data_IF_225717588714
#
_entry.id   IF_225717588714
#
_cell.length_a   1.000
_cell.length_b   1.000
_cell.length_c   1.000
_cell.angle_alpha   90.00
_cell.angle_beta   90.00
_cell.angle_gamma   90.00
#
_symmetry.space_group_name_H-M   'P 1'
#
loop_
_entity.id
_entity.type
_entity.pdbx_description
1 polymer ?
#
# COMPACT_ATOMS: atom_id res chain seq x y z
N UNK A 1 10.00 -3.99 11.32
CA UNK A 1 9.64 -3.51 9.77
C UNK A 1 7.87 -3.63 10.07
N UNK A 2 7.15 -2.80 10.30
CA UNK A 2 5.77 -2.68 10.03
C UNK A 2 5.32 -2.59 9.02
N UNK A 3 4.23 -3.62 7.99
CA UNK A 3 3.83 -2.88 6.40
C UNK A 3 2.63 -2.15 6.95
N UNK A 4 2.91 -0.65 6.55
CA UNK A 4 1.37 -0.33 6.61
C UNK A 4 1.16 0.79 5.56
N UNK A 5 0.70 0.47 4.81
CA UNK A 5 -0.32 1.91 3.66
C UNK A 5 -0.78 2.75 4.92
N UNK A 6 -0.56 4.31 3.85
CA UNK A 6 -1.24 5.51 4.45
C UNK A 6 -2.87 5.31 4.47
N UNK A 7 -3.89 5.67 5.40
CA UNK A 7 -5.04 5.88 5.50
C UNK A 7 -5.89 6.43 4.38
N UNK A 8 -7.37 6.53 4.12
CA UNK A 8 -7.67 7.19 3.40
C UNK A 8 -7.37 9.04 3.36
N UNK A 9 -7.51 9.12 4.40
CA UNK A 9 -7.44 10.58 5.06
C UNK A 9 -6.29 11.24 4.62
N UNK A 10 -5.15 10.16 4.97
CA UNK A 10 -3.64 10.73 4.31
C UNK A 10 -3.23 11.55 3.29
N UNK A 11 -3.86 10.08 2.54
CA UNK A 11 -3.51 10.17 1.01
C UNK A 11 -4.46 11.60 0.53
N UNK A 12 -5.98 11.44 1.21
CA UNK A 12 -6.07 13.25 0.84
C UNK A 12 -5.30 14.41 0.52
N UNK A 13 -4.16 14.38 1.57
CA UNK A 13 -3.34 15.76 2.21
C UNK A 13 -2.63 15.26 0.84
N UNK A 14 -2.45 14.66 0.69
CA UNK A 14 -0.97 14.53 -0.61
C UNK A 14 -1.17 15.87 -1.27
N UNK A 15 0.30 16.05 -1.86
CA UNK A 15 -0.26 17.51 -2.74
C UNK A 15 -0.93 17.55 -3.88
N UNK A 16 -0.76 16.56 -4.33
CA UNK A 16 -1.87 16.62 -6.25
C UNK A 16 -3.51 16.21 -6.06
N UNK A 17 -3.87 15.70 -4.82
CA UNK A 17 -5.22 15.42 -4.15
C UNK A 17 -5.27 17.28 -3.90
N UNK A 18 -4.66 17.57 -3.10
CA UNK A 18 -5.12 19.24 -2.56
C UNK A 18 -5.21 20.16 -3.72
N UNK A 19 -3.72 20.09 -4.68
CA UNK A 19 -4.25 20.90 -5.65
C UNK A 19 -5.57 20.44 -6.47
N UNK A 20 -6.29 19.41 -6.49
CA UNK A 20 -6.99 19.42 -7.43
C UNK A 20 -8.38 19.81 -6.50
N UNK A 21 -8.27 19.38 -5.67
CA UNK A 21 -9.20 20.04 -5.07
C UNK A 21 -9.41 21.44 -4.76
N UNK A 22 -8.00 22.22 -4.98
CA UNK A 22 -8.15 23.76 -4.95
C UNK A 22 -8.44 24.28 -6.14
N UNK A 23 -8.02 23.40 -7.45
CA UNK A 23 -8.49 24.25 -8.78
C UNK A 23 -10.13 23.79 -8.38
N UNK A 24 -10.74 22.83 -8.59
CA UNK A 24 -12.02 22.39 -7.97
C UNK A 24 -13.21 23.51 -7.56
N UNK A 25 -12.59 24.09 -6.20
CA UNK A 25 -13.24 25.09 -5.87
C UNK A 25 -12.68 26.14 -6.13
N UNK A 26 -11.58 26.63 -6.87
CA UNK A 26 -11.74 28.11 -7.66
C UNK A 26 -12.74 28.08 -8.87
N UNK A 27 -12.91 27.16 -9.40
CA UNK A 27 -14.04 27.46 -10.17
C UNK A 27 -15.52 27.05 -9.89
N UNK A 28 -15.60 26.22 -8.46
CA UNK A 28 -17.14 25.87 -7.98
C UNK A 28 -16.73 26.41 -6.32
N UNK A 29 -16.79 27.72 -6.25
CA UNK A 29 -16.87 27.93 -4.50
C UNK A 29 -18.05 27.25 -4.03
N UNK A 30 -17.46 27.04 -3.00
CA UNK A 30 -18.60 26.46 -1.72
C UNK A 30 -19.31 24.86 -2.60
N UNK A 31 -18.76 24.77 -3.49
CA UNK A 31 -19.64 24.11 -3.98
C UNK A 31 -19.30 22.02 -3.08
N UNK A 32 -18.18 21.89 -3.04
CA UNK A 32 -18.15 20.54 -2.40
C UNK A 32 -18.47 21.06 -0.82
N UNK A 33 -18.69 21.56 0.10
CA UNK A 33 -18.82 21.91 1.31
C UNK A 33 -20.29 21.68 1.38
N UNK A 34 -21.27 22.58 0.39
CA UNK A 34 -22.80 22.12 0.22
C UNK A 34 -22.44 20.62 -0.13
N UNK A 35 -22.16 19.65 -0.77
CA UNK A 35 -22.46 18.33 -1.30
C UNK A 35 -22.19 17.60 -0.03
N UNK A 36 -21.43 18.20 0.99
CA UNK A 36 -20.94 16.85 2.20
C UNK A 36 -22.09 17.35 3.26
N UNK A 37 -22.91 18.64 2.67
CA UNK A 37 -24.35 19.28 3.81
C UNK A 37 -25.20 18.76 3.31
N UNK A 38 -25.54 18.12 2.34
CA UNK A 38 -26.55 18.17 1.17
C UNK A 38 -27.34 16.50 2.42
N UNK A 39 -28.64 17.63 2.48
CA UNK A 39 -29.85 17.01 3.13
C UNK A 39 -30.70 16.91 1.88
N UNK A 40 -31.25 15.46 1.75
CA UNK A 40 -32.24 15.02 0.69
C UNK A 40 -33.60 16.03 0.97
N UNK A 41 -33.76 16.61 1.99
CA UNK A 41 -35.00 17.55 1.98
C UNK A 41 -34.60 19.06 1.79
N UNK A 42 -33.67 19.25 1.59
CA UNK A 42 -32.90 20.76 0.44
C UNK A 42 -32.78 20.59 -0.69
N UNK A 43 -33.13 19.75 -1.22
CA UNK A 43 -32.52 19.84 -2.78
C UNK A 43 -33.25 20.75 -3.77
N UNK A 44 -34.70 21.31 -3.21
CA UNK A 44 -34.85 22.58 -4.20
C UNK A 44 -33.74 24.08 -3.61
N UNK A 45 -33.52 24.03 -2.54
CA UNK A 45 -32.28 25.08 -2.34
C UNK A 45 -31.36 25.14 -3.46
N UNK A 46 -30.62 23.87 -3.36
CA UNK A 46 -29.54 23.30 -3.36
C UNK A 46 -29.17 23.25 -5.34
N UNK A 47 -30.56 22.88 -5.69
CA UNK A 47 -30.52 22.90 -6.87
C UNK A 47 -30.65 24.31 -8.01
N UNK A 48 -31.29 25.24 -6.78
CA UNK A 48 -31.70 26.67 -7.20
C UNK A 48 -30.01 27.31 -6.80
N UNK A 49 -29.37 26.94 -6.30
CA UNK A 49 -27.64 27.45 -6.06
C UNK A 49 -26.79 26.96 -7.18
N UNK A 50 -27.02 25.78 -7.67
CA UNK A 50 -25.67 24.66 -8.08
C UNK A 50 -26.51 23.63 -8.96
N UNK A 51 -27.41 23.73 -9.48
CA UNK A 51 -28.25 23.04 -10.27
C UNK A 51 -28.21 22.99 -11.67
N UNK A 52 -26.89 23.90 -12.18
CA UNK A 52 -26.69 23.58 -14.25
C UNK A 52 -26.18 21.81 -13.93
N UNK A 53 -26.55 21.45 -15.01
CA UNK A 53 -26.58 20.35 -15.29
C UNK A 53 -24.63 19.93 -15.73
N UNK A 54 -24.02 21.19 -15.59
CA UNK A 54 -23.07 21.28 -16.04
C UNK A 54 -21.77 20.64 -14.54
N UNK A 55 -22.57 21.47 -13.51
CA UNK A 55 -21.96 21.33 -12.23
C UNK A 55 -21.73 20.31 -11.35
N UNK A 56 -23.10 19.39 -12.04
CA UNK A 56 -22.65 17.64 -11.81
C UNK A 56 -21.94 16.81 -12.53
N UNK A 57 -21.45 17.00 -13.72
CA UNK A 57 -21.03 16.63 -14.30
C UNK A 57 -19.53 16.93 -14.12
N UNK A 58 -19.40 18.15 -13.86
CA UNK A 58 -17.71 18.72 -13.48
C UNK A 58 -17.86 17.89 -11.90
N UNK A 59 -18.59 17.94 -10.87
CA UNK A 59 -18.66 16.84 -10.28
C UNK A 59 -17.97 15.48 -10.04
N UNK A 60 -18.72 14.98 -11.37
CA UNK A 60 -18.25 13.52 -11.36
C UNK A 60 -16.69 13.32 -12.16
N UNK A 61 -16.75 14.20 -12.82
CA UNK A 61 -15.50 14.16 -13.17
C UNK A 61 -14.01 14.55 -12.42
N UNK A 62 -14.61 15.24 -11.18
CA UNK A 62 -13.59 15.62 -10.06
C UNK A 62 -13.12 14.45 -9.11
N UNK A 63 -14.73 13.80 -8.94
CA UNK A 63 -14.54 12.87 -8.14
C UNK A 63 -13.87 11.76 -8.82
N UNK A 64 -14.13 11.29 -10.16
CA UNK A 64 -13.57 10.73 -10.60
C UNK A 64 -11.90 10.14 -10.80
N UNK A 65 -11.47 11.84 -11.13
CA UNK A 65 -9.64 12.31 -10.95
C UNK A 65 -9.39 11.75 -9.94
N UNK A 66 -9.48 12.20 -8.50
CA UNK A 66 -9.99 11.86 -7.22
C UNK A 66 -9.44 10.95 -6.56
N UNK A 67 -10.23 9.76 -7.03
CA UNK A 67 -10.09 8.47 -7.20
C UNK A 67 -9.06 7.46 -7.64
N UNK A 68 -8.84 8.25 -8.95
CA UNK A 68 -7.65 7.94 -9.86
C UNK A 68 -6.33 8.01 -9.19
N UNK A 69 -6.12 9.22 -9.39
CA UNK A 69 -4.70 9.72 -8.15
C UNK A 69 -4.88 9.08 -6.78
N UNK A 70 -5.96 8.95 -6.07
CA UNK A 70 -6.02 7.95 -5.07
C UNK A 70 -5.50 6.83 -5.30
N UNK A 71 -6.04 5.95 -6.31
CA UNK A 71 -5.65 4.77 -6.61
C UNK A 71 -3.69 4.45 -6.64
N UNK A 72 -3.83 5.66 -7.43
CA UNK A 72 -2.58 6.04 -8.11
C UNK A 72 -1.34 5.82 -6.91
N UNK A 73 -1.68 6.75 -5.97
CA UNK A 73 -0.98 7.07 -4.28
C UNK A 73 -0.60 5.11 -4.07
N UNK A 74 -2.05 4.93 -3.82
CA UNK A 74 -1.86 3.45 -2.56
C UNK A 74 -1.02 2.45 -3.73
N UNK A 75 -1.03 2.35 -5.17
CA UNK A 75 0.33 1.70 -6.31
C UNK A 75 1.57 2.17 -5.72
N UNK A 76 1.98 3.32 -5.89
CA UNK A 76 3.21 3.35 -5.68
C UNK A 76 3.81 3.38 -4.40
N UNK A 77 2.79 3.68 -3.43
CA UNK A 77 3.45 3.10 -1.50
C UNK A 77 3.25 1.52 -1.63
N UNK A 78 2.36 0.44 -2.31
CA UNK A 78 2.60 -1.00 -2.60
C UNK A 78 3.91 -0.92 -3.28
N UNK A 79 4.22 -0.32 -4.09
CA UNK A 79 5.58 -0.45 -5.27
C UNK A 79 6.86 -0.73 -4.14
N UNK A 80 6.76 0.82 -3.39
CA UNK A 80 8.16 1.75 -2.15
C UNK A 80 7.96 0.30 -0.83
N UNK A 81 7.03 -0.10 -0.93
CA UNK A 81 7.19 -1.11 0.68
C UNK A 81 7.55 -2.47 0.08
N UNK A 82 7.27 -2.88 -1.14
CA UNK A 82 7.31 -4.16 -1.62
C UNK A 82 9.21 -4.07 -1.84
N UNK A 83 9.61 -3.33 -2.70
CA UNK A 83 10.95 -2.81 -2.85
C UNK A 83 11.86 -2.81 -1.15
N UNK A 84 11.34 -2.76 -0.24
CA UNK A 84 11.77 -2.55 1.35
C UNK A 84 11.59 -3.80 1.64
N UNK A 85 11.12 -4.76 1.66
CA UNK A 85 10.70 -5.88 1.89
C UNK A 85 11.81 -6.89 1.14
N UNK A 86 12.19 -6.77 -0.25
CA UNK A 86 12.89 -7.08 -0.77
C UNK A 86 14.73 -6.68 -0.26
N UNK A 87 14.56 -5.32 0.00
CA UNK A 87 16.11 -5.01 0.33
C UNK A 87 16.12 -5.37 1.83
N UNK A 88 14.90 -5.22 2.84
CA UNK A 88 15.60 -5.91 3.99
C UNK A 88 15.96 -7.57 3.97
N UNK A 89 14.84 -8.84 3.08
CA UNK A 89 15.32 -10.08 2.73
C UNK A 89 16.93 -10.35 2.32
N UNK A 90 17.15 -9.22 1.57
CA UNK A 90 18.87 -9.46 1.03
C UNK A 90 19.91 -8.97 2.05
N UNK A 91 19.60 -8.17 2.87
CA UNK A 91 19.98 -7.70 3.99
C UNK A 91 20.60 -8.38 4.63
N UNK A 92 19.34 -9.28 5.32
CA UNK A 92 19.23 -10.16 6.28
C UNK A 92 19.85 -11.59 5.76
N UNK A 93 19.70 -11.63 4.80
CA UNK A 93 20.47 -12.98 4.19
C UNK A 93 22.01 -12.99 3.64
N UNK A 94 22.47 -11.89 3.60
CA UNK A 94 23.82 -11.57 3.65
C UNK A 94 24.35 -11.72 5.02
N UNK A 95 23.65 -11.27 5.97
CA UNK A 95 24.16 -10.84 7.54
C UNK A 95 24.06 -12.51 8.43
N UNK A 96 22.77 -13.59 7.69
CA UNK A 96 22.74 -14.59 8.27
C UNK A 96 24.05 -15.62 7.67
N UNK A 97 24.42 -15.55 6.38
CA UNK A 97 25.59 -15.95 5.54
C UNK A 97 26.73 -15.50 5.99
N UNK A 98 26.85 -14.37 6.43
CA UNK A 98 28.27 -13.87 7.54
C UNK A 98 28.47 -14.67 8.61
N UNK A 99 27.10 -15.05 9.85
CA UNK A 99 27.61 -15.35 11.05
C UNK A 99 27.44 -16.65 10.95
N UNK A 100 26.80 -17.60 9.73
CA UNK A 100 26.68 -18.88 9.59
C UNK A 100 28.40 -19.07 9.39
N UNK A 101 28.93 -18.63 8.02
CA UNK A 101 30.65 -18.99 8.03
C UNK A 101 31.23 -18.56 9.31
N UNK A 102 31.34 -17.59 10.18
CA UNK A 102 31.99 -17.33 11.46
C UNK A 102 31.76 -18.10 11.76
N UNK A 103 30.73 -18.73 12.17
CA UNK A 103 30.55 -19.57 13.22
C UNK A 103 31.22 -21.22 12.59
N UNK A 104 31.05 -21.20 11.42
CA UNK A 104 31.48 -22.56 10.50
C UNK A 104 33.16 -22.74 11.21
N UNK A 105 34.09 -21.03 10.60
CA UNK A 105 35.11 -21.06 10.75
C UNK A 105 35.91 -21.39 11.78
N UNK A 106 35.12 -20.97 13.25
CA UNK A 106 35.04 -20.97 14.53
C UNK A 106 34.77 -22.51 14.99
N UNK A 107 34.02 -23.29 14.84
CA UNK A 107 34.20 -24.58 14.99
C UNK A 107 34.61 -25.53 14.02
N UNK A 108 35.34 -25.04 13.33
CA UNK A 108 36.84 -25.98 12.17
C UNK A 108 38.21 -25.52 13.07
N UNK A 109 38.33 -24.84 13.60
CA UNK A 109 39.18 -24.21 14.17
C UNK A 109 39.96 -25.43 14.82
N UNK A 110 40.84 -26.01 14.29
CA UNK A 110 41.64 -26.73 14.98
C UNK A 110 41.78 -28.27 14.21
N UNK A 111 40.14 -28.52 13.60
CA UNK A 111 39.93 -29.49 12.76
C UNK A 111 40.40 -29.21 11.37
N UNK A 112 41.09 -30.39 11.29
CA UNK A 112 41.60 -30.37 9.64
C UNK A 112 41.53 -31.54 8.41
N UNK A 113 40.68 -31.38 7.38
CA UNK A 113 40.03 -32.05 6.64
C UNK A 113 40.44 -33.16 6.72
N UNK A 114 41.91 -33.19 6.27
CA UNK A 114 42.74 -34.70 6.04
C UNK A 114 43.34 -35.47 7.29
N UNK A 115 43.48 -34.64 8.93
CA UNK A 115 43.50 -35.08 10.02
C UNK A 115 42.25 -35.82 10.47
N UNK A 116 41.29 -35.12 9.95
CA UNK A 116 39.76 -35.66 10.70
C UNK A 116 38.43 -35.57 9.95
N UNK A 117 38.79 -36.08 8.68
CA UNK A 117 37.75 -35.74 7.86
C UNK A 117 36.20 -36.17 7.63
N UNK A 118 35.79 -37.11 8.60
CA UNK A 118 34.59 -37.50 8.94
C UNK A 118 33.76 -36.55 9.70
N UNK A 119 34.65 -36.04 10.83
CA UNK A 119 34.18 -35.04 11.46
C UNK A 119 34.52 -33.52 11.05
N UNK A 120 35.19 -33.55 9.94
CA UNK A 120 35.18 -31.84 9.10
C UNK A 120 34.00 -32.29 8.24
N UNK A 121 33.65 -33.03 7.78
CA UNK A 121 32.17 -33.41 6.94
C UNK A 121 31.00 -33.08 7.57
N UNK A 122 30.96 -34.10 9.13
CA UNK A 122 29.90 -33.77 9.94
C UNK A 122 29.47 -32.03 10.03
N UNK A 123 30.30 -31.39 10.61
CA UNK A 123 30.01 -30.53 10.69
C UNK A 123 30.03 -29.51 9.67
N UNK A 124 30.53 -30.01 8.04
CA UNK A 124 30.29 -28.94 7.11
C UNK A 124 28.71 -29.47 6.82
N UNK A 125 28.07 -30.59 6.92
CA UNK A 125 26.72 -30.87 6.54
C UNK A 125 25.67 -30.21 7.81
N UNK A 126 25.92 -30.07 9.16
CA UNK A 126 25.74 -29.60 10.03
C UNK A 126 25.38 -27.88 9.73
N UNK A 127 26.52 -27.36 9.24
CA UNK A 127 26.42 -25.63 8.52
C UNK A 127 25.45 -25.58 7.21
N UNK A 128 25.91 -26.40 6.58
CA UNK A 128 24.65 -26.89 5.19
C UNK A 128 23.30 -26.61 5.73
N UNK A 129 22.69 -28.02 6.59
CA UNK A 129 21.29 -27.58 7.03
C UNK A 129 21.11 -26.85 7.93
N UNK A 130 21.80 -25.87 8.40
CA UNK A 130 21.17 -24.65 9.17
C UNK A 130 21.20 -23.59 8.18
N UNK A 131 21.81 -23.65 7.00
CA UNK A 131 21.72 -22.43 6.22
C UNK A 131 20.48 -22.40 5.36
N UNK A 132 20.25 -23.73 4.63
CA UNK A 132 18.92 -24.51 4.31
C UNK A 132 17.68 -24.02 5.08
N UNK A 133 17.70 -24.50 6.39
CA UNK A 133 16.51 -23.92 7.31
C UNK A 133 16.52 -22.53 7.53
N UNK A 134 17.80 -21.51 7.97
CA UNK A 134 17.31 -20.41 8.22
C UNK A 134 16.93 -19.45 6.82
N UNK A 135 17.77 -20.05 5.66
CA UNK A 135 17.34 -19.37 4.28
C UNK A 135 15.91 -19.94 4.10
N UNK A 136 14.92 -20.82 4.54
CA UNK A 136 13.68 -21.10 4.01
C UNK A 136 12.66 -20.51 5.38
N UNK A 137 13.51 -19.96 6.09
CA UNK A 137 12.19 -19.33 7.41
C UNK A 137 12.79 -17.76 6.91
N UNK A 138 13.65 -17.05 6.94
CA UNK A 138 13.44 -15.84 5.89
C UNK A 138 12.67 -16.41 4.74
N UNK A 139 12.69 -16.92 3.76
CA UNK A 139 11.82 -16.77 2.87
C UNK A 139 10.04 -16.82 3.41
N UNK A 140 9.74 -17.78 4.15
CA UNK A 140 8.26 -17.68 4.75
C UNK A 140 7.90 -16.31 5.22
N UNK A 141 9.24 -15.66 6.14
CA UNK A 141 8.63 -14.26 6.31
C UNK A 141 8.55 -13.41 5.54
N UNK A 142 9.54 -13.14 4.31
CA UNK A 142 9.27 -12.44 3.14
C UNK A 142 8.09 -12.45 2.40
N UNK A 143 7.39 -13.89 2.24
CA UNK A 143 6.65 -14.36 1.75
C UNK A 143 5.10 -13.60 1.81
N UNK A 144 5.05 -13.75 3.66
CA UNK A 144 3.68 -13.47 4.55
C UNK A 144 3.43 -11.85 4.60
N UNK A 145 4.83 -11.25 4.50
CA UNK A 145 4.93 -9.56 4.37
C UNK A 145 4.56 -9.05 3.17
N UNK A 146 5.13 -10.09 1.95
CA UNK A 146 4.11 -9.69 0.90
C UNK A 146 3.01 -9.90 0.74
N UNK A 147 1.95 -11.22 1.55
CA UNK A 147 0.80 -11.45 1.07
C UNK A 147 0.15 -10.26 1.87
N UNK A 148 0.18 -9.89 3.25
CA UNK A 148 0.12 -8.91 4.15
C UNK A 148 0.24 -7.39 3.93
N UNK A 149 0.90 -7.26 2.82
CA UNK A 149 0.58 -5.95 2.09
C UNK A 149 0.03 -6.02 1.14
N UNK A 150 -0.23 -7.41 0.21
CA UNK A 150 -1.34 -7.10 -0.87
C UNK A 150 -2.43 -7.23 -0.49
N UNK A 151 -3.16 -7.88 0.70
CA UNK A 151 -4.45 -7.90 1.42
C UNK A 151 -4.68 -6.67 1.91
N UNK A 152 -3.68 -5.77 2.79
CA UNK A 152 -3.54 -4.30 2.86
C UNK A 152 -3.68 -3.10 1.43
N UNK A 153 -3.33 -3.40 0.42
CA UNK A 153 -3.47 -2.88 -0.37
C UNK A 153 -5.22 -3.00 -1.52
N UNK A 154 -5.90 -4.29 -0.92
CA UNK A 154 -6.56 -4.30 -1.98
C UNK A 154 -7.32 -3.94 -0.91
N UNK A 155 -7.50 -3.93 0.38
CA UNK A 155 -8.51 -3.51 1.44
C UNK A 155 -8.50 -1.98 1.38
N UNK A 156 -7.65 -1.14 0.96
CA UNK A 156 -7.75 0.49 0.86
C UNK A 156 -7.92 0.38 0.07
N UNK A 157 -8.03 -0.53 -1.46
CA UNK A 157 -8.83 0.16 -2.94
C UNK A 157 -10.09 -0.04 -2.37
N UNK A 158 -10.54 -1.11 -2.25
CA UNK A 158 -11.96 -1.94 -2.18
C UNK A 158 -12.22 -0.57 -1.15
N UNK A 159 -12.37 -0.07 0.09
CA UNK A 159 -12.63 1.14 0.66
C UNK A 159 -13.10 2.27 -0.08
N UNK A 160 -11.53 2.58 -0.97
CA UNK A 160 -11.88 3.81 -1.56
C UNK A 160 -12.97 3.48 -3.06
N UNK A 161 -13.32 2.64 -3.41
CA UNK A 161 -13.84 1.92 -4.44
C UNK A 161 -15.36 2.17 -4.04
N UNK A 162 -15.75 1.71 -2.60
CA UNK A 162 -16.76 1.97 -1.84
C UNK A 162 -17.31 3.22 -1.60
N UNK A 163 -16.04 4.20 -1.37
CA UNK A 163 -16.43 5.37 -1.00
C UNK A 163 -16.63 6.16 -2.15
N UNK A 164 -16.32 5.67 -3.48
CA UNK A 164 -16.82 6.18 -4.64
C UNK A 164 -18.32 6.04 -5.16
N UNK A 165 -18.63 4.76 -5.01
CA UNK A 165 -19.48 3.91 -5.74
C UNK A 165 -20.94 4.96 -4.95
N UNK A 166 -20.83 5.00 -3.30
CA UNK A 166 -21.44 5.84 -2.68
C UNK A 166 -21.62 7.67 -3.18
N UNK A 167 -20.87 8.09 -3.62
CA UNK A 167 -21.09 9.90 -4.13
C UNK A 167 -21.17 9.46 -5.97
N UNK A 168 -21.29 8.76 -6.50
CA UNK A 168 -21.93 7.81 -7.43
C UNK A 168 -22.82 7.67 -7.61
N UNK A 169 -23.81 7.08 -6.69
CA UNK A 169 -25.27 7.23 -5.99
C UNK A 169 -26.07 8.12 -6.20
N UNK A 170 -24.97 9.17 -5.74
CA UNK A 170 -25.57 10.61 -5.45
C UNK A 170 -25.79 11.38 -6.68
N UNK A 171 -24.79 11.23 -7.47
CA UNK A 171 -24.58 11.67 -9.13
C UNK A 171 -26.00 11.11 -9.80
N UNK A 172 -26.64 9.85 -10.12
CA UNK A 172 -27.61 9.27 -10.32
C UNK A 172 -28.82 10.00 -10.00
N UNK A 173 -28.77 9.80 -8.77
CA UNK A 173 -30.30 10.85 -7.67
C UNK A 173 -30.43 12.20 -8.23
N UNK A 174 -29.14 12.68 -8.83
CA UNK A 174 -29.63 14.11 -9.20
C UNK A 174 -29.53 14.15 -10.88
N UNK A 175 -29.61 13.44 -11.34
CA UNK A 175 -29.60 13.59 -13.05
C UNK A 175 -31.34 12.78 -13.06
N UNK A 176 -31.64 12.20 -11.70
CA UNK A 176 -33.13 11.71 -11.89
C UNK A 176 -34.09 13.00 -11.49
N UNK A 177 -33.85 14.01 -10.71
CA UNK A 177 -34.50 14.90 -10.19
C UNK A 177 -34.09 16.36 -11.01
N UNK A 178 -33.24 16.71 -11.53
CA UNK A 178 -32.91 17.76 -12.83
C UNK A 178 -32.99 17.81 -13.73
#
# INVERSE_FOLDING_TARGET
MSVALQSTSELEETQKIQKLIRSFNKKYPGFLEAVNEFDHKKVGEFTQHFGEKQSASALHKFIKEKNELMHSAIEQQRKQLQKSIEIAFQSETKQLQKINAKSRLEELSGINKRSSPIEYKRLSDKYVRRGVEESRKLLVIKTKKADELNELTHKSKKELNDKFDEVCFIETFWERIC
#
